data_IF_279971028198
#
_entry.id   IF_279971028198
#
_cell.length_a   1.000
_cell.length_b   1.000
_cell.length_c   1.000
_cell.angle_alpha   90.00
_cell.angle_beta   90.00
_cell.angle_gamma   90.00
#
_symmetry.space_group_name_H-M   'P 1'
#
loop_
_entity.id
_entity.type
_entity.pdbx_description
1 polymer ?
#
# COMPACT_ATOMS: atom_id res chain seq x y z
N UNK A 1 1.94 -5.25 -24.32
CA UNK A 1 3.43 -4.88 -23.26
C UNK A 1 2.95 -4.47 -22.02
N UNK A 2 3.51 -5.46 -21.11
CA UNK A 2 2.62 -5.19 -19.28
C UNK A 2 4.40 -4.35 -18.91
N UNK A 3 3.55 -2.81 -18.62
CA UNK A 3 4.67 -2.06 -18.35
C UNK A 3 4.54 -1.80 -17.11
N UNK A 4 5.12 -2.99 -16.23
CA UNK A 4 5.65 -3.28 -14.90
C UNK A 4 7.04 -2.42 -14.57
N UNK A 5 6.85 -1.32 -13.94
CA UNK A 5 8.15 -0.82 -13.32
C UNK A 5 8.20 -0.90 -12.05
N UNK A 6 9.43 -1.65 -11.96
CA UNK A 6 9.60 -1.48 -10.43
C UNK A 6 10.79 -0.26 -9.82
N UNK A 7 10.34 0.48 -8.60
CA UNK A 7 11.27 1.44 -8.09
C UNK A 7 11.81 0.65 -6.55
N UNK A 8 13.40 0.84 -6.86
CA UNK A 8 14.28 -0.19 -5.61
C UNK A 8 15.31 1.32 -4.90
N UNK A 9 15.17 0.97 -4.37
CA UNK A 9 16.42 1.74 -3.19
C UNK A 9 17.54 1.11 -3.48
N UNK A 10 18.78 2.10 -3.43
CA UNK A 10 20.08 1.40 -4.11
C UNK A 10 20.99 0.71 -2.81
N UNK A 11 20.46 0.93 -1.51
CA UNK A 11 20.25 0.10 -0.24
C UNK A 11 20.43 -1.28 -0.61
N UNK A 12 20.60 -2.13 0.16
CA UNK A 12 20.74 -3.61 0.18
C UNK A 12 19.60 -3.76 1.36
N UNK A 13 18.32 -4.02 0.88
CA UNK A 13 17.24 -4.05 2.06
C UNK A 13 16.38 -5.16 1.55
N UNK A 14 16.20 -6.42 2.37
CA UNK A 14 15.31 -7.30 1.58
C UNK A 14 14.32 -7.35 0.75
N UNK A 15 13.36 -6.67 2.35
CA UNK A 15 11.81 -6.74 2.01
C UNK A 15 11.39 -5.52 2.97
N UNK A 16 9.83 -5.49 3.07
CA UNK A 16 9.46 -4.53 3.34
C UNK A 16 9.32 -4.10 5.37
N UNK A 17 9.87 -5.74 5.86
CA UNK A 17 10.16 -5.66 7.25
C UNK A 17 11.76 -4.86 7.58
N UNK A 18 12.69 -5.97 6.55
CA UNK A 18 13.88 -4.74 6.83
C UNK A 18 13.99 -3.23 6.50
N UNK A 19 13.06 -2.77 5.24
CA UNK A 19 12.88 -1.74 5.19
C UNK A 19 12.15 -0.82 6.90
N UNK A 20 11.47 -1.73 7.55
CA UNK A 20 10.70 -0.79 8.99
C UNK A 20 12.02 -0.69 9.49
N UNK A 21 12.74 -1.36 9.42
CA UNK A 21 13.77 -1.10 10.90
C UNK A 21 14.96 -0.24 10.53
N UNK A 22 14.56 0.55 9.45
CA UNK A 22 15.56 1.94 9.01
C UNK A 22 14.50 3.13 8.85
N UNK A 23 13.62 3.52 9.90
CA UNK A 23 12.40 4.50 9.42
C UNK A 23 12.58 5.91 8.89
N UNK A 24 13.96 6.41 8.72
CA UNK A 24 14.08 7.20 7.48
C UNK A 24 14.24 6.66 6.08
N UNK A 25 15.08 6.16 6.28
CA UNK A 25 15.00 4.87 4.92
C UNK A 25 13.79 4.05 3.94
N UNK A 26 13.10 3.75 4.85
CA UNK A 26 11.43 3.60 4.84
C UNK A 26 10.66 4.95 4.19
N UNK A 27 11.10 6.00 4.74
CA UNK A 27 10.02 7.49 4.51
C UNK A 27 11.02 8.02 3.59
N UNK A 28 12.23 8.01 2.93
CA UNK A 28 12.60 8.38 1.75
C UNK A 28 12.41 6.94 0.67
N UNK A 29 12.31 6.19 0.79
CA UNK A 29 11.68 5.07 -0.32
C UNK A 29 10.68 5.39 -0.37
N UNK A 30 9.37 5.70 0.30
CA UNK A 30 8.20 5.91 0.02
C UNK A 30 7.89 7.17 -0.81
N UNK A 31 8.95 8.20 -0.57
CA UNK A 31 9.06 9.62 -1.04
C UNK A 31 9.68 9.57 -2.53
N UNK A 32 10.34 8.24 -2.80
CA UNK A 32 11.20 7.99 -3.91
C UNK A 32 10.11 7.48 -5.27
N UNK A 33 9.26 6.39 -4.62
CA UNK A 33 8.66 5.80 -4.85
C UNK A 33 7.34 6.65 -5.90
N UNK A 34 7.02 7.60 -5.21
CA UNK A 34 6.06 8.84 -5.52
C UNK A 34 6.75 9.90 -6.21
N UNK A 35 7.64 9.73 -5.68
CA UNK A 35 8.55 11.33 -7.24
C UNK A 35 8.64 10.06 -8.82
N UNK A 36 8.72 8.97 -8.57
CA UNK A 36 9.11 8.17 -10.11
C UNK A 36 7.83 7.42 -10.67
N UNK A 37 7.01 7.74 -9.95
CA UNK A 37 5.04 7.03 -10.51
C UNK A 37 4.25 8.39 -10.51
N UNK A 38 3.51 8.48 -11.76
CA UNK A 38 2.53 8.76 -12.19
C UNK A 38 1.44 8.33 -10.87
N UNK A 39 0.29 8.80 -9.82
CA UNK A 39 -0.32 8.21 -9.18
C UNK A 39 -1.50 8.62 -9.65
N UNK A 40 -1.68 9.61 -10.95
CA UNK A 40 -2.90 9.74 -11.50
C UNK A 40 -3.25 8.61 -12.16
N UNK A 41 -2.31 7.75 -12.74
CA UNK A 41 -2.46 6.78 -13.50
C UNK A 41 -2.27 5.15 -12.95
N UNK A 42 -1.13 5.50 -12.11
CA UNK A 42 -0.49 4.47 -11.52
C UNK A 42 -0.43 4.24 -10.18
N UNK A 43 -0.17 3.22 -8.98
CA UNK A 43 0.09 2.89 -8.28
C UNK A 43 0.87 2.35 -7.53
N UNK A 44 1.94 2.14 -6.33
CA UNK A 44 2.81 2.33 -5.94
C UNK A 44 2.25 0.79 -4.60
N UNK A 45 2.79 -0.58 -4.77
CA UNK A 45 3.06 -1.55 -4.17
C UNK A 45 3.98 -2.56 -3.78
N UNK A 46 3.96 -2.34 -2.49
CA UNK A 46 5.34 -3.40 -1.75
C UNK A 46 4.38 -5.04 -1.26
N UNK A 47 4.86 -5.84 -1.56
CA UNK A 47 4.58 -6.79 -1.50
C UNK A 47 4.79 -7.65 0.33
N UNK A 48 3.99 -8.12 0.59
CA UNK A 48 4.65 -8.80 1.74
C UNK A 48 5.88 -9.80 1.92
N UNK A 49 6.65 -9.49 2.71
CA UNK A 49 7.80 -10.39 2.53
C UNK A 49 7.40 -12.11 2.78
N UNK A 50 6.45 -12.67 2.56
CA UNK A 50 6.16 -13.89 3.02
C UNK A 50 6.47 -14.44 1.02
N UNK A 51 5.93 -13.25 0.08
CA UNK A 51 5.30 -13.47 -0.96
C UNK A 51 6.67 -13.11 -2.15
N UNK A 52 7.41 -12.19 -1.47
CA UNK A 52 8.74 -11.21 -2.85
C UNK A 52 9.64 -12.63 -3.00
N UNK A 53 10.01 -12.32 -4.45
CA UNK A 53 10.75 -13.87 -4.74
C UNK A 53 12.12 -13.34 -5.28
N UNK A 54 12.26 -12.05 -4.79
CA UNK A 54 13.71 -11.43 -4.74
C UNK A 54 13.88 -10.69 -3.43
N UNK A 55 15.73 -11.09 -2.80
CA UNK A 55 15.99 -10.69 -1.86
C UNK A 55 16.48 -8.86 -1.66
N UNK A 56 15.72 -8.34 -2.46
CA UNK A 56 15.88 -6.59 -2.56
C UNK A 56 14.29 -6.15 -2.61
N UNK A 57 13.91 -5.43 -1.60
CA UNK A 57 12.71 -4.42 -1.65
C UNK A 57 12.58 -3.57 -3.02
N UNK A 58 11.39 -3.69 -3.33
CA UNK A 58 10.76 -3.12 -4.71
C UNK A 58 9.58 -2.32 -4.72
N UNK A 59 9.32 -1.45 -4.98
CA UNK A 59 7.78 -1.06 -5.16
C UNK A 59 7.53 -1.22 -6.78
N UNK A 60 6.10 -2.32 -6.55
CA UNK A 60 5.45 -2.02 -8.07
C UNK A 60 4.58 -0.65 -8.21
N UNK A 61 5.32 -0.36 -9.60
CA UNK A 61 4.60 0.72 -10.29
C UNK A 61 3.88 -0.14 -11.55
N UNK A 62 2.35 0.09 -11.22
CA UNK A 62 1.33 -0.40 -12.28
C UNK A 62 0.28 0.67 -12.57
N UNK A 63 -0.49 0.20 -13.47
CA UNK A 63 -1.76 1.04 -13.30
C UNK A 63 -2.90 0.40 -12.41
N UNK A 64 -3.36 1.34 -11.48
CA UNK A 64 -4.42 1.45 -10.51
C UNK A 64 -5.70 0.32 -11.01
N UNK A 65 -5.51 -0.68 -10.07
CA UNK A 65 -7.34 -1.41 -9.98
C UNK A 65 -8.32 -0.89 -9.76
N UNK A 66 -8.71 -0.16 -11.01
CA UNK A 66 -10.45 0.89 -11.01
C UNK A 66 -11.41 0.17 -10.03
N UNK A 67 -11.35 -0.90 -10.31
CA UNK A 67 -12.78 -1.89 -8.77
C UNK A 67 -11.90 -1.06 -7.59
N UNK A 68 -10.52 -1.31 -6.86
CA UNK A 68 -9.93 -0.85 -5.46
C UNK A 68 -10.35 0.59 -5.78
N UNK A 69 -9.56 1.32 -6.96
CA UNK A 69 -9.94 2.98 -6.75
C UNK A 69 -10.90 3.51 -6.46
N UNK A 70 -12.21 2.86 -7.32
CA UNK A 70 -13.65 3.40 -7.28
C UNK A 70 -13.78 3.33 -5.78
N UNK A 71 -14.13 2.05 -5.34
CA UNK A 71 -14.24 1.68 -3.86
C UNK A 71 -13.62 2.54 -2.52
N UNK A 72 -12.41 2.82 -2.67
CA UNK A 72 -11.94 4.00 -1.85
C UNK A 72 -12.54 5.37 -2.27
N UNK A 73 -13.21 5.48 -3.18
CA UNK A 73 -13.63 6.81 -3.57
C UNK A 73 -15.34 6.91 -3.06
N UNK A 74 -15.26 5.83 -2.34
CA UNK A 74 -16.76 5.94 -2.00
C UNK A 74 -16.78 5.79 -0.27
N UNK A 75 -15.76 5.69 0.25
CA UNK A 75 -15.33 6.20 1.97
C UNK A 75 -15.42 7.45 2.28
N UNK A 76 -16.10 7.60 3.38
CA UNK A 76 -16.20 8.88 4.21
C UNK A 76 -14.44 9.46 4.51
N UNK A 77 -14.35 10.15 3.42
CA UNK A 77 -12.25 10.37 4.49
C UNK A 77 -12.05 10.86 5.28
N UNK A 78 -12.86 11.76 5.92
CA UNK A 78 -12.53 12.20 7.64
C UNK A 78 -12.49 11.27 8.34
N UNK A 79 -12.96 10.62 8.43
CA UNK A 79 -12.96 8.97 8.94
C UNK A 79 -11.36 8.27 9.25
N UNK A 80 -10.87 8.53 7.75
CA UNK A 80 -9.62 8.06 7.29
C UNK A 80 -8.70 8.77 7.36
N UNK A 81 -8.80 10.35 7.21
CA UNK A 81 -7.47 11.11 7.67
C UNK A 81 -6.32 10.81 8.76
N UNK A 82 -6.46 9.83 9.66
CA UNK A 82 -5.74 8.52 10.31
C UNK A 82 -6.33 7.46 10.11
N UNK A 83 -5.19 6.61 10.16
CA UNK A 83 -4.96 5.24 10.09
C UNK A 83 -6.37 4.30 10.58
N UNK A 84 -7.36 3.91 9.69
CA UNK A 84 -8.30 3.14 10.38
C UNK A 84 -8.68 1.90 9.30
N UNK A 85 -9.36 0.75 10.18
CA UNK A 85 -9.78 -0.23 9.21
C UNK A 85 -10.47 -0.43 8.24
N UNK A 86 -10.32 -0.78 6.80
CA UNK A 86 -11.06 0.13 6.14
C UNK A 86 -12.25 -1.30 6.02
N UNK A 87 -13.62 -0.79 5.93
CA UNK A 87 -14.82 -1.82 5.22
C UNK A 87 -15.30 -1.65 4.21
N UNK A 88 -14.75 -2.69 3.01
CA UNK A 88 -15.30 -2.45 1.66
C UNK A 88 -16.16 -3.47 1.64
N UNK A 89 -16.91 -3.12 0.85
CA UNK A 89 -18.24 -4.18 0.25
C UNK A 89 -17.55 -4.81 -0.70
N UNK A 90 -18.54 -6.11 -1.45
CA UNK A 90 -18.31 -6.72 -2.68
C UNK A 90 -16.94 -7.78 -2.60
N UNK A 91 -16.41 -7.88 -3.88
CA UNK A 91 -15.67 -8.54 -4.11
C UNK A 91 -14.19 -8.54 -2.70
N UNK A 92 -14.01 -7.20 -2.32
CA UNK A 92 -13.07 -7.11 -1.45
C UNK A 92 -13.36 -7.33 -0.22
N UNK A 93 -14.76 -7.84 0.47
CA UNK A 93 -15.47 -7.97 1.44
C UNK A 93 -14.59 -9.17 2.27
N UNK A 94 -14.22 -9.94 1.27
CA UNK A 94 -14.07 -11.29 2.11
C UNK A 94 -13.00 -11.89 1.19
N UNK A 95 -11.84 -12.95 1.81
CA UNK A 95 -10.78 -13.43 0.87
C UNK A 95 -11.04 -14.64 0.41
N UNK A 96 -10.80 -15.39 -0.70
CA UNK A 96 -11.28 -16.74 -1.22
C UNK A 96 -11.58 -17.77 0.14
N UNK A 97 -10.64 -17.53 1.01
CA UNK A 97 -10.83 -18.88 2.19
C UNK A 97 -12.01 -18.23 3.45
N UNK A 98 -13.02 -17.61 2.78
CA UNK A 98 -13.88 -16.60 3.36
C UNK A 98 -13.25 -15.88 5.49
N UNK A 99 -12.22 -15.62 5.20
CA UNK A 99 -11.83 -14.31 6.29
C UNK A 99 -12.16 -12.83 5.94
N UNK A 100 -12.16 -11.53 6.74
CA UNK A 100 -12.55 -10.96 6.89
C UNK A 100 -11.49 -10.40 6.57
N UNK A 101 -11.02 -9.20 5.61
CA UNK A 101 -10.48 -8.41 4.74
C UNK A 101 -9.49 -7.48 5.95
N UNK A 102 -8.42 -7.38 5.90
CA UNK A 102 -7.26 -6.91 7.09
C UNK A 102 -6.39 -5.86 6.58
N UNK A 103 -7.54 -4.67 6.36
CA UNK A 103 -6.83 -3.88 5.75
C UNK A 103 -7.19 -2.53 6.02
N UNK A 104 -6.20 -1.63 6.62
CA UNK A 104 -6.28 -0.42 7.37
C UNK A 104 -5.78 0.78 6.63
N UNK A 105 -6.18 1.83 6.14
CA UNK A 105 -5.66 3.33 5.00
C UNK A 105 -6.29 4.34 6.15
N UNK A 106 -5.48 5.26 5.24
CA UNK A 106 -5.48 6.68 5.62
C UNK A 106 -5.18 7.10 4.31
N UNK A 107 -5.82 8.50 4.33
CA UNK A 107 -6.57 9.45 3.09
C UNK A 107 -5.60 10.90 3.71
N UNK A 108 -4.90 11.42 2.57
CA UNK A 108 -5.03 12.44 2.63
C UNK A 108 -5.94 14.11 2.65
N UNK A 109 -5.59 15.12 3.51
CA UNK A 109 -7.00 16.09 3.76
C UNK A 109 -7.14 16.84 2.87
N UNK A 110 -6.69 16.98 1.60
CA UNK A 110 -6.80 17.66 0.76
C UNK A 110 -6.60 16.28 -0.70
N UNK A 111 -7.01 17.03 -1.86
CA UNK A 111 -7.35 16.34 -3.29
C UNK A 111 -5.76 17.03 -3.58
N UNK A 112 -5.36 15.80 -4.23
CA UNK A 112 -3.61 15.89 -4.95
C UNK A 112 -2.49 16.34 -4.13
N UNK A 113 -2.72 16.31 -2.44
CA UNK A 113 -1.81 16.49 -1.68
C UNK A 113 -1.19 14.85 -1.73
N UNK A 114 0.39 14.64 -1.50
CA UNK A 114 1.12 13.04 -1.75
C UNK A 114 1.14 12.87 0.23
N UNK A 115 0.97 11.86 0.32
CA UNK A 115 1.24 11.39 1.62
C UNK A 115 3.06 11.17 1.94
N UNK A 116 3.20 11.92 2.80
CA UNK A 116 4.77 11.27 2.64
C UNK A 116 5.27 10.12 3.61
N UNK A 117 6.29 10.02 2.55
CA UNK A 117 7.08 8.75 3.17
C UNK A 117 6.86 8.26 4.93
N UNK A 118 7.26 9.29 5.80
CA UNK A 118 7.05 9.13 7.19
C UNK A 118 5.17 8.34 7.66
N UNK A 119 4.33 9.12 7.10
CA UNK A 119 2.78 9.23 7.30
C UNK A 119 2.79 7.93 6.78
N UNK A 120 3.37 6.75 5.62
CA UNK A 120 3.16 5.41 5.19
C UNK A 120 4.04 4.42 6.20
N UNK A 121 5.21 4.87 6.17
CA UNK A 121 6.04 4.30 7.38
C UNK A 121 5.58 4.14 9.02
N UNK A 122 4.68 4.93 9.22
CA UNK A 122 4.20 5.27 10.70
C UNK A 122 2.77 4.46 10.48
N UNK A 123 2.08 4.57 9.17
CA UNK A 123 1.10 3.20 8.95
C UNK A 123 1.47 2.06 8.96
N UNK A 124 2.22 1.79 8.70
CA UNK A 124 2.90 -0.10 8.42
C UNK A 124 3.30 -0.56 9.60
N UNK A 125 4.44 0.81 10.67
CA UNK A 125 4.50 0.46 12.16
C UNK A 125 3.57 0.12 12.77
N UNK A 126 2.28 0.79 12.86
CA UNK A 126 0.93 0.71 13.40
C UNK A 126 0.39 -0.38 13.46
N UNK A 127 0.35 -1.11 11.73
CA UNK A 127 -0.31 -2.35 11.83
C UNK A 127 0.54 -3.35 12.15
N UNK A 128 1.67 -3.52 11.98
CA UNK A 128 3.13 -4.13 12.70
C UNK A 128 2.80 -4.83 14.02
N UNK A 129 2.94 -3.38 14.93
CA UNK A 129 2.55 -3.58 16.20
C UNK A 129 0.70 -4.21 16.62
N UNK A 130 0.00 -4.61 15.85
CA UNK A 130 -1.24 -4.92 16.53
C UNK A 130 -1.12 -6.33 16.32
N UNK A 131 -2.03 -6.71 17.82
CA UNK A 131 -1.96 -7.93 18.50
C UNK A 131 -2.41 -8.94 17.35
N UNK A 132 -2.08 -9.93 17.25
CA UNK A 132 -2.06 -10.67 15.93
C UNK A 132 -2.19 -10.68 14.92
N UNK A 133 -1.32 -9.79 14.40
CA UNK A 133 -0.52 -9.11 13.15
C UNK A 133 0.38 -10.42 12.95
N UNK A 134 0.47 -11.45 11.93
CA UNK A 134 1.70 -11.42 11.27
C UNK A 134 2.51 -10.97 10.21
N UNK A 135 3.96 -10.39 11.07
CA UNK A 135 5.05 -9.28 10.59
C UNK A 135 5.06 -9.63 9.20
N UNK A 136 5.10 -11.27 8.53
CA UNK A 136 5.64 -11.52 7.48
C UNK A 136 4.30 -11.47 6.59
N UNK A 137 3.21 -11.29 6.85
CA UNK A 137 1.69 -10.63 5.93
C UNK A 137 1.53 -9.36 5.81
N UNK A 138 2.10 -8.77 6.67
CA UNK A 138 2.35 -7.11 5.93
C UNK A 138 2.50 -6.55 4.50
N UNK A 139 1.68 -6.20 4.12
CA UNK A 139 2.11 -5.52 2.57
C UNK A 139 1.53 -3.77 2.81
N UNK A 140 1.79 -2.81 1.55
CA UNK A 140 1.35 -1.33 2.11
C UNK A 140 1.59 -1.47 0.35
N UNK A 141 0.45 -0.47 0.36
CA UNK A 141 0.40 0.75 -1.36
C UNK A 141 0.13 1.91 -0.87
N UNK A 142 0.05 2.99 -2.47
CA UNK A 142 -0.32 3.64 -2.16
C UNK A 142 -1.50 3.84 -3.56
N UNK A 143 -1.89 4.41 -3.55
CA UNK A 143 -3.13 4.92 -4.81
C UNK A 143 -3.72 6.26 -4.80
N UNK A 144 -4.23 6.76 -5.75
CA UNK A 144 -4.78 7.78 -5.71
C UNK A 144 -6.59 7.17 -6.14
N UNK A 145 -7.54 8.14 -5.61
CA UNK A 145 -8.62 7.91 -5.57
C UNK A 145 -9.72 8.59 -6.96
N UNK A 146 -10.52 8.15 -7.21
CA UNK A 146 -11.41 8.83 -8.50
C UNK A 146 -11.57 10.28 -8.30
N UNK A 147 -11.34 10.50 -7.41
CA UNK A 147 -11.91 12.10 -6.60
C UNK A 147 -10.38 12.57 -6.39
N UNK A 148 -9.70 11.96 -6.12
CA UNK A 148 -8.47 12.80 -6.89
C UNK A 148 -7.39 12.76 -5.15
N UNK A 149 -8.05 11.73 -4.26
CA UNK A 149 -7.33 11.71 -2.85
C UNK A 149 -6.34 11.05 -3.23
N UNK A 150 -5.17 10.65 -2.39
CA UNK A 150 -4.23 9.97 -2.10
C UNK A 150 -4.58 9.36 -0.65
N UNK A 151 -4.39 7.89 -0.73
CA UNK A 151 -4.30 7.13 -0.13
C UNK A 151 -3.17 6.07 0.25
N UNK A 152 -3.06 5.57 1.13
CA UNK A 152 -1.97 4.56 1.91
C UNK A 152 -2.77 3.65 2.52
N UNK A 153 -2.46 2.53 2.09
CA UNK A 153 -2.97 1.19 2.77
C UNK A 153 -1.98 0.18 2.86
N UNK A 154 -2.32 -0.34 4.22
CA UNK A 154 -1.41 -1.54 4.61
C UNK A 154 -2.03 -2.22 4.68
N UNK A 155 -1.80 -3.67 4.49
CA UNK A 155 -2.88 -4.80 4.73
C UNK A 155 -1.91 -5.65 5.84
N UNK A 156 -2.59 -6.70 6.21
CA UNK A 156 -1.78 -7.75 6.87
C UNK A 156 -2.62 -9.21 6.48
N UNK A 157 -2.86 -9.17 5.66
CA UNK A 157 -3.30 -10.38 5.04
C UNK A 157 -2.25 -11.32 4.22
N UNK A 158 -2.62 -12.48 3.91
CA UNK A 158 -1.53 -13.47 2.99
C UNK A 158 -1.62 -13.44 1.53
N UNK A 159 -2.18 -11.72 1.13
CA UNK A 159 -2.11 -11.54 -0.42
C UNK A 159 -1.13 -10.35 -0.56
N UNK A 160 -0.93 -10.59 -1.82
CA UNK A 160 0.29 -9.32 -2.43
C UNK A 160 -0.79 -8.13 -2.53
N UNK A 161 0.18 -7.35 -2.04
CA UNK A 161 -0.38 -6.02 -1.95
C UNK A 161 -0.95 -5.07 -3.57
N UNK A 162 0.14 -5.62 -4.69
CA UNK A 162 -0.04 -5.94 -6.16
C UNK A 162 -1.33 -6.06 -6.82
N UNK A 163 -1.82 -7.46 -6.12
CA UNK A 163 -2.51 -7.95 -6.41
C UNK A 163 -4.03 -7.61 -6.32
N UNK A 164 -4.13 -6.94 -5.16
CA UNK A 164 -5.20 -5.86 -4.58
C UNK A 164 -5.10 -4.38 -5.35
N UNK A 165 -4.08 -3.59 -5.37
CA UNK A 165 -4.36 -2.38 -5.52
C UNK A 165 -4.09 -2.15 -7.01
N UNK A 166 -3.36 -3.00 -7.78
CA UNK A 166 -2.99 -2.33 -8.80
C UNK A 166 -3.53 -3.47 -9.89
N UNK A 167 -3.45 -4.03 -11.30
CA UNK A 167 -3.73 -4.34 -12.60
C UNK A 167 -2.67 -4.36 -13.69
N UNK A 168 -2.24 -6.08 -13.87
CA UNK A 168 -1.74 -6.15 -14.73
C UNK A 168 -0.19 -5.63 -14.28
N UNK A 169 -0.06 -6.25 -13.26
CA UNK A 169 1.17 -6.48 -12.72
C UNK A 169 1.48 -7.94 -12.89
#
# INVERSE_FOLDING_TARGET
>A
MLNQHLATPNQPIRNLLDLQMSPSLASLAWDFGQSVADLSTTGLAINPARTVTQDQVHMHICPVNPNMQSALAKLSYQTYFTLNPVQLNGPFSIFANGAPNKMWCQVTPSKTSAITGTEVEKAIDSVLNMPGVCSYQVAAAMIKDTNGYTWACVTADRGDAEHRFLQNC
#
